data_IF_880892682865
#
_entry.id   IF_880892682865
#
_cell.length_a   1.000
_cell.length_b   1.000
_cell.length_c   1.000
_cell.angle_alpha   90.00
_cell.angle_beta   90.00
_cell.angle_gamma   90.00
#
_symmetry.space_group_name_H-M   'P 1'
#
loop_
_entity.id
_entity.type
_entity.pdbx_description
1 polymer ?
#
# COMPACT_ATOMS: atom_id res chain seq x y z
N UNK A 1 -23.40 24.46 1.21
CA UNK A 1 -22.28 24.38 0.71
C UNK A 1 -21.76 23.94 2.32
N UNK A 2 -20.97 22.69 1.84
CA UNK A 2 -20.57 21.76 2.90
C UNK A 2 -19.04 22.89 3.14
N UNK A 3 -19.06 23.15 4.70
CA UNK A 3 -17.92 24.02 5.46
C UNK A 3 -16.78 23.03 5.85
N UNK A 4 -16.85 21.77 5.38
CA UNK A 4 -16.37 20.73 5.97
C UNK A 4 -15.90 19.69 4.69
N UNK A 5 -15.06 20.45 4.01
CA UNK A 5 -14.31 19.57 3.12
C UNK A 5 -12.60 19.39 3.71
N UNK A 6 -12.02 18.53 4.13
CA UNK A 6 -10.77 18.67 4.78
C UNK A 6 -9.53 18.21 3.99
N UNK A 7 -9.61 17.18 2.97
CA UNK A 7 -8.85 16.84 1.97
C UNK A 7 -9.75 15.90 0.82
N UNK A 8 -8.83 15.97 -0.48
CA UNK A 8 -9.05 14.66 -1.14
C UNK A 8 -9.00 12.97 -0.57
N UNK A 9 -10.30 12.55 -0.31
CA UNK A 9 -10.06 11.20 0.29
C UNK A 9 -9.15 10.50 -0.47
N UNK A 10 -8.55 10.85 -1.49
CA UNK A 10 -7.95 9.54 -2.65
C UNK A 10 -6.16 9.84 -1.97
N UNK A 11 -5.63 10.95 -1.69
CA UNK A 11 -4.17 11.77 -0.88
C UNK A 11 -4.98 12.35 0.32
N UNK A 12 -4.54 11.26 1.42
CA UNK A 12 -4.48 11.52 2.90
C UNK A 12 -3.27 12.47 3.76
N UNK A 13 -3.24 13.52 3.93
CA UNK A 13 -2.21 13.90 4.42
C UNK A 13 -1.64 12.75 6.06
N UNK A 14 -1.32 12.13 6.56
CA UNK A 14 -1.33 11.52 7.50
C UNK A 14 -0.16 11.71 8.21
N UNK A 15 0.26 11.85 9.93
CA UNK A 15 1.56 11.98 10.31
C UNK A 15 2.25 10.48 10.33
N UNK A 16 3.55 10.94 9.55
CA UNK A 16 4.31 9.08 9.27
C UNK A 16 4.54 8.46 10.71
N UNK A 17 4.12 7.18 10.91
CA UNK A 17 4.31 6.55 12.09
C UNK A 17 5.96 6.23 12.37
N UNK A 18 6.48 5.89 11.29
CA UNK A 18 7.97 5.51 10.90
C UNK A 18 8.51 6.45 10.14
N UNK A 19 9.65 6.75 9.62
CA UNK A 19 10.42 7.51 8.29
C UNK A 19 10.18 6.81 7.24
N UNK A 20 9.51 7.04 6.53
CA UNK A 20 9.03 6.44 5.22
C UNK A 20 9.85 7.27 4.02
N UNK A 21 9.99 6.41 3.28
CA UNK A 21 9.90 7.16 1.70
C UNK A 21 9.02 7.06 -0.04
N UNK A 22 9.53 8.02 -0.51
CA UNK A 22 8.69 7.83 -1.56
C UNK A 22 8.58 6.71 -2.09
N UNK A 23 7.25 6.06 -2.80
CA UNK A 23 7.33 5.32 -3.08
C UNK A 23 6.90 4.02 -2.17
N UNK A 24 7.23 4.09 -1.08
CA UNK A 24 6.88 3.10 0.40
C UNK A 24 5.46 3.22 0.82
N UNK A 25 5.53 1.95 0.94
CA UNK A 25 3.99 1.49 1.84
C UNK A 25 3.31 1.77 3.27
N UNK A 26 3.00 3.04 3.20
CA UNK A 26 2.55 3.70 4.29
C UNK A 26 1.19 2.98 5.12
N UNK A 27 1.10 1.89 6.41
CA UNK A 27 0.05 1.57 7.19
C UNK A 27 -0.25 2.35 8.09
N UNK A 28 -1.29 3.28 8.56
CA UNK A 28 -1.65 3.53 9.59
C UNK A 28 -2.86 2.96 9.89
N UNK A 29 -2.75 1.76 11.38
CA UNK A 29 -4.21 1.20 11.15
C UNK A 29 -4.32 0.55 10.18
N UNK A 30 -5.84 0.71 9.88
CA UNK A 30 -6.17 0.02 8.56
C UNK A 30 -6.47 0.63 7.12
N UNK A 31 -5.59 2.06 7.41
CA UNK A 31 -5.27 2.90 6.13
C UNK A 31 -4.20 2.07 5.45
N UNK A 32 -4.13 1.85 4.16
CA UNK A 32 -3.10 1.46 3.85
C UNK A 32 -3.00 2.65 2.65
N UNK A 33 -1.84 3.16 2.35
CA UNK A 33 -1.47 3.50 1.03
C UNK A 33 -0.06 3.87 0.65
N UNK A 34 0.02 4.67 -0.15
CA UNK A 34 1.31 5.28 -0.89
C UNK A 34 2.57 6.24 -0.49
N UNK A 35 2.97 6.86 -0.20
CA UNK A 35 3.82 7.30 0.32
C UNK A 35 4.06 8.60 -1.03
N UNK A 36 3.67 9.51 -1.27
CA UNK A 36 3.63 10.44 -2.11
C UNK A 36 5.40 11.47 -2.35
N UNK A 37 5.65 11.09 -0.85
CA UNK A 37 7.59 12.00 -0.19
C UNK A 37 7.85 11.08 0.37
N UNK A 38 9.30 11.77 0.71
CA UNK A 38 10.27 11.12 2.08
C UNK A 38 9.60 12.07 3.24
N UNK A 39 9.16 11.51 4.48
CA UNK A 39 8.69 12.20 5.71
C UNK A 39 9.87 11.17 7.05
N UNK A 40 10.33 12.11 8.03
CA UNK A 40 10.67 11.15 9.15
C UNK A 40 9.68 11.02 9.68
N UNK A 41 9.88 9.82 10.48
CA UNK A 41 8.63 9.57 11.76
C UNK A 41 8.34 10.70 12.80
N UNK A 42 6.75 10.94 12.40
CA UNK A 42 6.34 12.37 13.25
C UNK A 42 5.89 13.68 12.44
N UNK A 43 6.43 13.23 10.74
CA UNK A 43 6.19 14.53 9.86
C UNK A 43 5.12 14.56 9.11
N UNK A 44 4.50 15.66 8.79
CA UNK A 44 3.30 15.00 8.05
C UNK A 44 3.89 14.52 6.45
N UNK A 45 3.12 13.53 5.80
CA UNK A 45 3.33 12.88 4.63
C UNK A 45 2.12 12.75 4.07
N UNK A 46 2.19 12.82 2.78
CA UNK A 46 0.77 13.14 1.89
C UNK A 46 0.87 10.90 1.57
N UNK A 47 -0.14 10.50 1.49
CA UNK A 47 -0.26 9.16 1.47
C UNK A 47 -1.62 9.00 0.43
N UNK A 48 -1.16 8.04 -1.05
CA UNK A 48 -1.85 7.54 -1.69
C UNK A 48 -2.77 6.26 -1.34
N UNK A 49 -4.08 6.78 -1.01
CA UNK A 49 -4.23 5.38 -0.56
C UNK A 49 -5.30 4.61 -1.40
N UNK A 50 -5.73 5.40 -2.55
CA UNK A 50 -6.41 5.31 -4.09
C UNK A 50 -5.70 4.46 -4.95
N UNK A 51 -5.79 3.48 -6.04
CA UNK A 51 -5.39 3.71 -7.39
C UNK A 51 -4.86 2.64 -7.61
N UNK A 52 -3.91 2.11 -8.83
CA UNK A 52 -3.30 0.24 -9.14
C UNK A 52 -1.86 1.00 -8.56
N UNK A 53 -1.16 0.76 -7.74
CA UNK A 53 0.35 0.69 -8.07
C UNK A 53 0.87 -0.80 -8.18
N UNK A 54 2.34 -0.57 -8.38
CA UNK A 54 3.42 -1.88 -8.58
C UNK A 54 4.03 -1.99 -7.53
N UNK A 55 3.56 -3.13 -6.62
CA UNK A 55 4.40 -3.50 -5.69
C UNK A 55 5.50 -4.27 -5.58
N UNK A 56 6.32 -4.40 -5.00
CA UNK A 56 7.34 -5.52 -5.09
C UNK A 56 6.50 -6.97 -4.27
N UNK A 57 7.06 -8.07 -4.93
CA UNK A 57 5.77 -9.06 -4.04
C UNK A 57 7.14 -10.27 -4.16
N UNK A 58 6.84 -11.48 -3.10
CA UNK A 58 7.47 -12.75 -2.70
C UNK A 58 7.97 -13.68 -3.96
N UNK A 59 8.41 -13.26 -4.88
CA UNK A 59 8.52 -13.97 -6.31
C UNK A 59 8.22 -15.74 -5.87
N UNK A 60 8.09 -16.15 -4.82
CA UNK A 60 7.63 -17.43 -4.96
C UNK A 60 6.31 -17.56 -5.13
N UNK A 61 5.40 -16.37 -4.54
CA UNK A 61 4.35 -16.84 -4.51
C UNK A 61 3.61 -16.45 -5.69
N UNK A 62 2.41 -16.85 -6.28
CA UNK A 62 1.66 -16.86 -7.27
C UNK A 62 0.41 -16.28 -7.51
N UNK A 63 0.51 -15.51 -7.71
CA UNK A 63 -0.81 -14.30 -7.65
C UNK A 63 -1.35 -14.19 -9.13
N UNK A 64 -3.06 -14.59 -8.42
CA UNK A 64 -3.88 -14.36 -9.76
C UNK A 64 -4.39 -13.11 -9.70
N UNK A 65 -4.75 -12.39 -10.89
CA UNK A 65 -6.08 -11.28 -10.70
C UNK A 65 -7.08 -11.38 -10.06
N UNK A 66 -7.46 -10.41 -9.27
CA UNK A 66 -8.92 -10.57 -8.24
C UNK A 66 -7.96 -10.79 -6.94
N UNK A 67 -6.85 -11.79 -6.47
CA UNK A 67 -6.61 -12.28 -5.07
C UNK A 67 -6.41 -11.54 -4.23
N UNK A 68 -6.68 -11.80 -3.34
CA UNK A 68 -6.34 -10.75 -1.97
C UNK A 68 -4.74 -10.87 -1.31
N UNK A 69 -4.49 -9.62 -1.70
CA UNK A 69 -2.70 -9.25 -1.65
C UNK A 69 -2.49 -8.88 -0.05
N UNK A 70 -1.40 -8.83 0.56
CA UNK A 70 -1.29 -8.62 2.21
C UNK A 70 -0.34 -7.57 1.83
N UNK A 71 0.85 -6.83 2.69
CA UNK A 71 1.82 -6.46 2.54
C UNK A 71 2.35 -7.29 3.79
N UNK A 72 3.74 -7.80 3.69
CA UNK A 72 4.55 -7.80 4.93
C UNK A 72 5.79 -6.53 5.32
N UNK A 73 4.99 -6.02 6.18
CA UNK A 73 6.19 -4.60 6.71
C UNK A 73 7.26 -4.95 6.94
N UNK A 74 7.65 -6.10 7.52
CA UNK A 74 9.14 -6.71 7.73
C UNK A 74 10.30 -7.12 6.53
N UNK A 75 9.41 -7.90 5.45
CA UNK A 75 10.29 -7.54 4.73
C UNK A 75 10.01 -7.01 3.35
N UNK A 76 9.09 -5.76 3.34
CA UNK A 76 9.09 -4.77 2.76
C UNK A 76 7.98 -5.56 0.87
N UNK A 77 7.58 -6.46 1.12
CA UNK A 77 7.05 -7.33 0.24
C UNK A 77 5.52 -7.28 0.20
N UNK A 78 4.86 -7.63 -0.89
CA UNK A 78 3.31 -8.05 -1.06
C UNK A 78 3.60 -9.57 -1.09
N UNK A 79 2.27 -9.95 -0.61
CA UNK A 79 2.28 -11.84 -0.29
C UNK A 79 1.11 -12.03 -0.06
N UNK A 80 0.95 -13.04 -0.64
CA UNK A 80 -0.85 -13.25 -0.36
C UNK A 80 -1.23 -14.31 0.91
N UNK A 81 0.07 -14.65 1.76
CA UNK A 81 0.05 -15.09 3.09
C UNK A 81 -0.90 -13.71 4.10
N UNK A 82 -1.78 -14.22 4.50
CA UNK A 82 -3.00 -13.16 5.29
C UNK A 82 -2.10 -13.64 6.93
N UNK A 83 -1.11 -14.17 7.09
CA UNK A 83 -1.27 -14.34 8.77
C UNK A 83 -0.03 -13.50 9.34
N UNK A 84 -0.47 -12.36 9.89
CA UNK A 84 -0.31 -11.45 10.64
C UNK A 84 0.22 -10.33 9.75
N UNK A 85 -0.13 -10.17 8.43
CA UNK A 85 0.21 -9.20 7.11
C UNK A 85 -1.08 -8.07 7.13
N UNK A 86 -0.85 -6.72 6.82
CA UNK A 86 -2.09 -6.11 6.58
C UNK A 86 -2.93 -6.34 5.38
N UNK A 87 -3.61 -5.88 4.87
CA UNK A 87 -4.57 -6.06 3.79
C UNK A 87 -4.15 -5.04 2.87
N UNK A 88 -3.24 -5.22 1.98
CA UNK A 88 -3.72 -4.13 1.01
C UNK A 88 -4.75 -4.18 -0.46
N UNK A 89 -4.78 -4.70 -0.60
CA UNK A 89 -6.34 -4.52 -1.85
C UNK A 89 -6.05 -6.52 -2.75
N UNK A 90 -6.36 -5.81 -3.55
CA UNK A 90 -6.50 -6.80 -4.57
C UNK A 90 -5.41 -6.82 -6.07
N UNK A 91 -5.06 -8.13 -6.23
CA UNK A 91 -3.95 -7.88 -7.49
C UNK A 91 -5.21 -7.66 -8.81
N UNK A 92 -4.29 -6.80 -9.79
CA UNK A 92 -5.30 -6.64 -11.34
C UNK A 92 -4.40 -6.92 -12.01
N UNK A 93 -3.67 -7.80 -11.87
CA UNK A 93 -2.59 -8.42 -13.07
C UNK A 93 -2.27 -9.74 -12.42
N UNK A 94 -1.90 -10.71 -13.45
CA UNK A 94 -1.52 -11.64 -12.77
C UNK A 94 -0.39 -11.84 -13.00
N UNK A 95 0.46 -12.69 -11.76
CA UNK A 95 2.02 -12.21 -11.38
C UNK A 95 2.40 -13.77 -10.75
N UNK A 96 2.67 -14.49 -12.17
CA UNK A 96 3.41 -16.04 -11.43
C UNK A 96 4.93 -15.76 -10.52
N UNK A 97 4.48 -17.09 -10.25
CA UNK A 97 6.40 -17.59 -9.29
C UNK A 97 7.11 -17.27 -10.42
N UNK A 98 8.29 -16.49 -9.96
CA UNK A 98 9.67 -15.97 -10.62
C UNK A 98 9.30 -14.06 -11.05
N UNK A 99 7.71 -13.23 -10.67
CA UNK A 99 7.51 -12.29 -11.22
C UNK A 99 7.84 -11.80 -9.80
N UNK A 100 9.03 -10.84 -9.83
CA UNK A 100 8.92 -9.55 -8.49
C UNK A 100 8.38 -8.66 -8.16
N UNK A 101 7.51 -8.04 -8.75
CA UNK A 101 6.26 -7.37 -8.95
C UNK A 101 5.20 -7.82 -9.28
N UNK A 102 3.81 -6.69 -8.87
CA UNK A 102 2.87 -7.40 -8.36
C UNK A 102 1.88 -5.71 -8.62
N UNK A 103 1.00 -5.61 -9.37
CA UNK A 103 0.15 -4.81 -9.64
C UNK A 103 -1.13 -4.80 -8.77
N UNK A 104 -1.33 -4.12 -7.56
CA UNK A 104 -2.25 -4.16 -6.76
C UNK A 104 -3.16 -2.69 -6.85
N UNK A 105 -4.83 -3.03 -6.59
CA UNK A 105 -5.35 -1.87 -6.28
C UNK A 105 -5.95 -1.82 -4.78
N UNK A 106 -5.59 -0.46 -4.56
CA UNK A 106 -5.80 -0.06 -2.81
C UNK A 106 -7.58 -0.07 -2.81
N UNK A 107 -8.21 -0.30 -2.11
CA UNK A 107 -9.87 -0.12 -1.83
C UNK A 107 -9.52 1.46 -1.03
N UNK A 108 -9.67 2.07 -1.56
CA UNK A 108 -10.35 3.64 -1.27
C UNK A 108 -11.31 3.76 -0.78
#
# INVERSE_FOLDING_TARGET
>A
MSTTYLQPGHTLTITAPAAVASDDVVIVGDIVGIAQGDAASGAPVDVTVTGCWELPKVSADDVQTGEALFWDATAGLATVVSTGNTAIGYAIADAPAATGTVAVRLPG
#
